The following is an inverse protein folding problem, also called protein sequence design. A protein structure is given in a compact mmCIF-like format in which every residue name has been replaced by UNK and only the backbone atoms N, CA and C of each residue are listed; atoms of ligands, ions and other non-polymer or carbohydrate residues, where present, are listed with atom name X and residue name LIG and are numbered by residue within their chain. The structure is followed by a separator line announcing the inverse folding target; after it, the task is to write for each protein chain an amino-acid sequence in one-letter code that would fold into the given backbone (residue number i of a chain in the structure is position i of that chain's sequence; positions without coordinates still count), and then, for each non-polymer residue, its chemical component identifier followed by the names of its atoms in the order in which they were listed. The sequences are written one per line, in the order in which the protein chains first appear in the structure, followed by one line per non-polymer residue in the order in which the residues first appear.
data_IF_604729625138
#
_entry.id   IF_604729625138
#
_cell.length_a   1.000
_cell.length_b   1.000
_cell.length_c   1.000
_cell.angle_alpha   90.00
_cell.angle_beta   90.00
_cell.angle_gamma   90.00
#
_symmetry.space_group_name_H-M   'P 1'
#
loop_
_entity.id
_entity.type
_entity.pdbx_description
1 polymer ?
#
# COMPACT_ATOMS: atom_id res chain seq x y z
N UNK A 1 -37.38 80.69 57.30
CA UNK A 1 -37.43 79.31 57.43
C UNK A 1 -36.49 78.90 56.25
N UNK A 2 -35.51 78.29 56.60
CA UNK A 2 -34.57 77.52 55.69
C UNK A 2 -34.46 75.76 55.34
N UNK A 3 -35.41 75.64 54.38
CA UNK A 3 -34.85 74.14 53.89
C UNK A 3 -33.12 74.02 53.54
N UNK A 4 -32.93 72.95 54.04
CA UNK A 4 -31.71 72.43 53.99
C UNK A 4 -31.81 71.02 52.92
N UNK A 5 -31.65 71.26 51.58
CA UNK A 5 -31.48 69.67 51.07
C UNK A 5 -30.21 69.42 51.41
N UNK A 6 -30.14 67.92 51.83
CA UNK A 6 -28.74 67.64 51.26
C UNK A 6 -28.39 67.04 50.31
N UNK A 7 -27.40 67.44 49.67
CA UNK A 7 -25.95 67.02 48.71
C UNK A 7 -25.93 65.40 48.98
N UNK A 8 -25.83 64.85 47.90
CA UNK A 8 -25.43 63.35 47.63
C UNK A 8 -24.27 63.73 47.25
N UNK A 9 -23.57 62.34 48.29
CA UNK A 9 -22.07 62.36 47.91
C UNK A 9 -21.89 61.26 46.44
N UNK A 10 -21.45 61.50 45.52
CA UNK A 10 -21.41 60.81 44.36
C UNK A 10 -20.05 61.16 43.59
N UNK A 11 -19.03 60.54 43.88
CA UNK A 11 -17.80 61.10 43.28
C UNK A 11 -16.06 59.84 43.60
N UNK A 12 -16.29 59.08 44.18
CA UNK A 12 -15.31 58.01 43.57
C UNK A 12 -15.06 56.70 42.59
N UNK A 13 -16.52 55.96 42.55
CA UNK A 13 -16.66 54.86 41.86
C UNK A 13 -16.30 55.13 40.38
N UNK A 14 -17.10 56.61 39.63
CA UNK A 14 -17.21 56.97 38.46
C UNK A 14 -15.22 57.38 37.96
N UNK A 15 -14.44 57.78 39.07
CA UNK A 15 -12.93 58.53 38.53
C UNK A 15 -12.15 56.71 38.42
N UNK A 16 -12.64 56.15 39.36
CA UNK A 16 -11.55 54.96 39.22
C UNK A 16 -12.04 54.27 38.28
N UNK A 17 -13.35 53.88 37.91
CA UNK A 17 -14.32 53.25 36.58
C UNK A 17 -13.02 53.70 35.15
N UNK A 18 -12.84 55.12 34.69
CA UNK A 18 -12.39 55.87 33.71
C UNK A 18 -10.79 55.87 33.82
N UNK A 19 -10.34 55.57 35.39
CA UNK A 19 -8.88 55.39 35.28
C UNK A 19 -8.33 53.73 34.77
N UNK A 20 -9.43 53.46 35.29
CA UNK A 20 -9.16 51.29 34.30
C UNK A 20 -9.66 51.62 33.22
N UNK A 21 -9.98 52.29 32.70
CA UNK A 21 -10.34 51.89 31.16
C UNK A 21 -9.54 53.09 30.16
N UNK A 22 -8.88 54.01 30.67
CA UNK A 22 -7.69 54.44 30.09
C UNK A 22 -6.31 53.29 30.12
N UNK A 23 -5.99 52.94 31.15
CA UNK A 23 -4.80 51.78 31.70
C UNK A 23 -5.26 50.66 30.50
N UNK A 24 -6.34 50.03 30.22
CA UNK A 24 -7.02 49.23 29.01
C UNK A 24 -6.56 49.51 27.64
N UNK A 25 -7.44 50.87 27.50
CA UNK A 25 -7.07 51.13 26.56
C UNK A 25 -5.43 51.41 26.21
N UNK A 26 -4.34 51.50 27.04
CA UNK A 26 -2.93 51.89 26.94
C UNK A 26 -2.50 50.30 26.55
N UNK A 27 -2.75 49.72 27.47
CA UNK A 27 -2.17 48.12 27.12
C UNK A 27 -2.95 47.87 26.25
N UNK A 28 -3.92 48.13 25.42
CA UNK A 28 -4.40 47.52 24.23
C UNK A 28 -3.46 47.83 22.79
N UNK A 29 -3.23 48.92 22.98
CA UNK A 29 -2.56 49.83 21.94
C UNK A 29 -1.06 49.71 22.23
N UNK A 30 -0.41 49.29 23.18
CA UNK A 30 1.04 48.95 23.56
C UNK A 30 1.25 47.48 22.91
N UNK A 31 0.47 46.26 23.65
CA UNK A 31 -0.02 45.13 23.00
C UNK A 31 0.06 45.34 21.31
N UNK A 32 -0.19 45.96 20.37
CA UNK A 32 -0.34 46.33 19.60
C UNK A 32 1.01 46.41 18.40
N UNK A 33 1.65 47.37 19.18
CA UNK A 33 2.63 47.87 18.93
C UNK A 33 4.21 46.93 18.70
N UNK A 34 3.87 45.86 19.91
CA UNK A 34 4.37 44.79 20.33
C UNK A 34 4.60 44.24 19.31
N UNK A 35 3.33 43.64 19.25
CA UNK A 35 2.84 42.31 18.49
C UNK A 35 3.16 42.48 16.96
N UNK A 36 2.88 43.73 16.31
CA UNK A 36 3.49 44.61 14.82
C UNK A 36 5.07 44.18 14.99
N UNK A 37 5.73 44.50 15.61
CA UNK A 37 6.98 44.44 15.77
C UNK A 37 7.33 43.13 15.38
N UNK A 38 7.44 42.06 16.45
CA UNK A 38 7.55 40.95 16.35
C UNK A 38 6.98 40.18 15.12
N UNK A 39 6.38 40.71 14.33
CA UNK A 39 5.69 40.05 12.82
C UNK A 39 6.50 40.41 12.01
N UNK A 40 6.81 41.32 12.11
CA UNK A 40 8.14 41.46 10.71
C UNK A 40 9.50 40.93 11.32
N UNK A 41 10.28 40.89 12.17
CA UNK A 41 11.49 40.08 12.31
C UNK A 41 11.13 38.59 12.41
N UNK A 42 9.92 37.93 12.38
CA UNK A 42 9.66 36.99 11.74
C UNK A 42 9.36 36.83 10.55
N UNK A 43 9.13 37.11 9.76
CA UNK A 43 8.86 37.31 8.33
C UNK A 43 9.90 38.09 7.55
N UNK A 44 10.91 38.71 8.41
CA UNK A 44 12.25 38.47 7.55
C UNK A 44 13.17 37.61 7.62
N UNK A 45 12.72 36.80 8.75
CA UNK A 45 13.87 35.66 8.79
C UNK A 45 13.23 34.57 8.40
N UNK A 46 11.82 34.38 7.30
CA UNK A 46 11.40 33.22 7.06
C UNK A 46 11.53 33.83 5.37
N UNK A 47 11.71 34.84 5.38
CA UNK A 47 12.68 35.84 3.50
C UNK A 47 13.86 35.10 3.67
N UNK A 48 14.71 35.47 4.33
CA UNK A 48 15.94 35.14 4.22
C UNK A 48 16.08 33.62 4.36
N UNK A 49 15.77 32.86 5.62
CA UNK A 49 15.69 31.61 5.23
C UNK A 49 15.29 30.68 3.55
N UNK A 50 13.82 31.09 3.34
CA UNK A 50 13.08 31.09 1.34
C UNK A 50 14.19 31.64 0.77
N UNK A 51 15.33 32.50 1.05
CA UNK A 51 16.10 33.12 -0.06
C UNK A 51 17.28 32.03 -0.07
N UNK A 52 17.75 31.74 0.94
CA UNK A 52 18.61 30.34 1.58
C UNK A 52 18.60 29.41 0.56
N UNK A 53 17.07 29.32 0.94
CA UNK A 53 16.41 27.85 0.24
C UNK A 53 16.63 27.13 -1.13
N UNK A 54 16.63 28.70 -1.82
CA UNK A 54 16.53 29.09 -3.49
C UNK A 54 18.03 29.08 -3.33
N UNK A 55 18.47 29.81 -3.24
CA UNK A 55 20.25 30.62 -3.72
C UNK A 55 20.83 28.75 -2.86
N UNK A 56 20.53 27.95 -2.39
CA UNK A 56 21.25 27.03 -1.67
C UNK A 56 21.09 25.58 -1.86
N UNK A 57 19.66 25.89 -3.41
CA UNK A 57 19.75 24.29 -4.27
C UNK A 57 21.24 24.75 -5.45
N UNK A 58 22.28 24.07 -4.88
CA UNK A 58 23.45 23.73 -5.83
C UNK A 58 22.64 22.71 -6.53
N UNK A 59 23.23 23.10 -7.99
CA UNK A 59 23.17 22.57 -9.59
C UNK A 59 23.22 21.19 -9.22
N UNK A 60 24.40 20.86 -8.85
CA UNK A 60 25.25 19.09 -7.97
C UNK A 60 24.09 18.55 -6.93
N UNK A 61 23.17 19.41 -6.49
CA UNK A 61 21.95 18.94 -5.56
C UNK A 61 20.99 18.46 -6.33
N UNK A 62 20.43 19.50 -7.10
CA UNK A 62 19.70 18.82 -8.40
C UNK A 62 19.86 18.14 -9.18
N UNK A 63 20.92 17.45 -9.89
CA UNK A 63 21.79 16.61 -10.80
C UNK A 63 21.49 15.11 -9.41
N UNK A 64 21.94 15.01 -8.66
CA UNK A 64 22.14 13.62 -7.43
C UNK A 64 20.77 13.70 -7.71
N UNK A 65 19.56 14.38 -7.18
CA UNK A 65 18.27 14.46 -6.91
C UNK A 65 17.86 13.46 -7.87
N UNK A 66 18.26 14.11 -9.39
CA UNK A 66 17.73 13.42 -10.45
C UNK A 66 18.34 12.25 -10.60
N UNK A 67 19.37 11.70 -10.40
CA UNK A 67 20.01 10.55 -10.35
C UNK A 67 19.30 9.53 -9.19
N UNK A 68 19.11 10.14 -8.22
CA UNK A 68 18.71 9.23 -7.34
C UNK A 68 16.95 8.83 -8.52
N UNK A 69 16.31 9.90 -8.34
CA UNK A 69 15.13 9.63 -9.18
C UNK A 69 15.29 8.65 -10.51
N UNK A 70 15.99 8.59 -11.49
CA UNK A 70 16.53 7.30 -12.00
C UNK A 70 16.76 5.94 -11.76
N UNK A 71 17.73 6.32 -11.04
CA UNK A 71 18.02 5.13 -10.09
C UNK A 71 16.64 4.24 -9.81
N UNK A 72 15.69 5.32 -8.54
CA UNK A 72 14.34 4.65 -8.08
C UNK A 72 13.89 3.40 -9.47
N UNK A 73 13.86 4.41 -10.26
CA UNK A 73 13.27 3.95 -11.79
C UNK A 73 13.21 2.87 -11.94
N UNK A 74 14.63 3.13 -12.41
CA UNK A 74 15.25 1.22 -12.64
C UNK A 74 14.81 0.22 -11.74
N UNK A 75 15.07 0.59 -10.46
CA UNK A 75 15.17 -0.54 -9.48
C UNK A 75 13.32 -0.79 -9.39
N UNK A 76 12.68 0.14 -9.54
CA UNK A 76 11.00 -0.20 -9.69
C UNK A 76 10.69 -1.58 -10.67
N UNK A 77 11.12 -0.62 -12.08
CA UNK A 77 11.17 -1.50 -13.61
C UNK A 77 11.81 -2.74 -13.15
N UNK A 78 13.09 -3.15 -12.50
CA UNK A 78 13.63 -4.18 -12.57
C UNK A 78 12.83 -5.21 -11.21
N UNK A 79 12.17 -4.46 -10.35
CA UNK A 79 11.27 -5.06 -8.77
C UNK A 79 9.70 -5.75 -9.93
N UNK A 80 9.08 -5.09 -10.53
CA UNK A 80 8.51 -5.94 -11.67
C UNK A 80 8.47 -6.77 -12.16
N UNK A 81 9.96 -6.76 -13.09
CA UNK A 81 9.92 -7.79 -13.53
C UNK A 81 10.64 -9.52 -12.84
N UNK A 82 11.42 -8.89 -11.76
CA UNK A 82 11.53 -9.61 -10.47
C UNK A 82 10.48 -10.33 -9.92
N UNK A 83 9.35 -9.93 -9.81
CA UNK A 83 7.77 -10.12 -8.69
C UNK A 83 7.09 -10.62 -10.26
N UNK A 84 7.78 -10.63 -10.95
CA UNK A 84 6.52 -11.74 -12.42
C UNK A 84 7.94 -12.73 -12.49
N UNK A 85 8.66 -12.91 -12.21
CA UNK A 85 9.30 -14.24 -12.14
C UNK A 85 8.29 -15.36 -11.16
N UNK A 86 7.51 -15.98 -11.91
CA UNK A 86 6.88 -16.81 -11.26
C UNK A 86 7.81 -18.48 -11.81
N UNK A 87 7.93 -18.93 -10.68
CA UNK A 87 8.76 -20.49 -10.89
C UNK A 87 8.30 -21.55 -11.16
N UNK A 88 7.72 -21.60 -12.80
CA UNK A 88 6.97 -23.29 -13.12
C UNK A 88 7.51 -24.13 -12.71
N UNK A 89 9.10 -24.26 -12.71
CA UNK A 89 9.58 -25.57 -12.35
C UNK A 89 9.22 -26.35 -11.02
N UNK A 90 8.64 -25.27 -9.94
CA UNK A 90 8.10 -25.90 -8.98
C UNK A 90 6.74 -27.09 -9.34
N UNK A 91 6.13 -26.48 -9.95
CA UNK A 91 4.84 -27.10 -10.28
C UNK A 91 5.56 -28.34 -11.80
N UNK A 92 6.82 -28.35 -12.55
CA UNK A 92 7.00 -29.64 -12.84
C UNK A 92 7.41 -30.77 -12.06
N UNK A 93 8.45 -30.36 -10.54
CA UNK A 93 8.59 -31.10 -9.87
C UNK A 93 7.44 -31.74 -8.87
N UNK A 94 6.42 -30.88 -8.47
CA UNK A 94 4.96 -31.42 -8.00
C UNK A 94 4.31 -32.30 -8.83
N UNK A 95 4.22 -31.95 -10.19
CA UNK A 95 3.54 -33.48 -11.00
C UNK A 95 4.61 -34.50 -11.28
N UNK A 96 5.89 -34.44 -11.32
CA UNK A 96 6.82 -35.68 -11.50
C UNK A 96 7.07 -36.46 -10.25
N UNK A 97 7.02 -36.04 -8.94
CA UNK A 97 6.69 -36.66 -7.94
C UNK A 97 5.45 -37.71 -7.62
N UNK A 98 4.41 -36.90 -7.95
CA UNK A 98 2.78 -37.11 -7.82
C UNK A 98 2.25 -37.51 -9.16
N UNK A 99 2.86 -37.80 -10.04
CA UNK A 99 2.00 -38.51 -11.03
C UNK A 99 2.04 -40.25 -10.76
N UNK A 100 0.94 -40.57 -11.56
CA UNK A 100 0.60 -42.08 -11.44
C UNK A 100 1.12 -42.27 -12.96
N UNK A 101 1.88 -43.54 -12.67
CA UNK A 101 2.57 -44.11 -13.66
C UNK A 101 1.97 -44.37 -15.03
N UNK A 102 1.03 -45.22 -14.67
CA UNK A 102 0.02 -45.50 -15.90
C UNK A 102 -0.51 -44.20 -16.37
N UNK A 103 -0.70 -43.17 -16.17
CA UNK A 103 -1.33 -41.74 -16.69
C UNK A 103 -0.35 -41.33 -17.54
N UNK A 104 -0.68 -40.63 -18.77
CA UNK A 104 -0.28 -39.90 -19.77
C UNK A 104 -0.70 -38.50 -20.20
N UNK A 105 0.43 -37.35 -19.50
CA UNK A 105 0.06 -35.69 -20.00
C UNK A 105 0.17 -35.84 -20.98
N UNK A 106 -1.09 -34.72 -21.90
CA UNK A 106 -0.69 -34.59 -23.31
C UNK A 106 -1.26 -33.14 -23.22
N UNK A 107 -1.32 -32.37 -22.35
CA UNK A 107 -1.55 -30.90 -22.67
C UNK A 107 -1.07 -30.62 -21.12
N UNK A 108 -0.84 -29.06 -21.05
CA UNK A 108 -0.43 -28.66 -19.16
C UNK A 108 -0.79 -27.14 -19.81
N UNK A 109 -1.45 -26.25 -19.07
CA UNK A 109 -1.74 -24.92 -19.21
C UNK A 109 -1.44 -24.51 -17.89
N UNK A 110 -0.42 -24.24 -17.69
CA UNK A 110 0.08 -22.88 -15.93
C UNK A 110 0.16 -21.55 -16.34
N UNK A 111 -1.01 -21.30 -15.52
CA UNK A 111 -1.02 -19.76 -14.70
C UNK A 111 -0.86 -19.27 -13.59
N UNK A 112 0.54 -19.22 -13.07
CA UNK A 112 0.99 -19.32 -12.03
C UNK A 112 0.10 -17.45 -10.88
N UNK A 113 0.03 -16.81 -11.86
CA UNK A 113 -0.52 -15.52 -11.15
C UNK A 113 -2.10 -15.82 -11.10
N UNK A 114 -2.77 -16.60 -11.57
CA UNK A 114 -3.89 -16.97 -10.98
C UNK A 114 -4.05 -18.45 -9.90
N UNK A 115 -2.68 -18.96 -9.91
CA UNK A 115 -2.19 -20.06 -9.20
C UNK A 115 -3.22 -21.71 -9.65
N UNK A 116 -3.71 -21.46 -10.97
CA UNK A 116 -4.14 -22.13 -11.45
C UNK A 116 -3.74 -23.33 -12.65
N UNK A 117 -3.39 -24.78 -12.85
CA UNK A 117 -2.94 -25.31 -13.88
C UNK A 117 -4.25 -26.26 -14.43
N UNK A 118 -4.21 -26.24 -15.50
CA UNK A 118 -4.96 -27.17 -16.73
C UNK A 118 -4.40 -28.00 -17.07
N UNK A 119 -4.71 -29.59 -16.72
CA UNK A 119 -3.87 -30.68 -17.05
C UNK A 119 -5.00 -31.65 -17.83
N UNK A 120 -4.56 -31.91 -19.59
CA UNK A 120 -5.41 -32.70 -19.72
C UNK A 120 -4.40 -34.14 -19.81
N UNK A 121 -4.89 -35.34 -20.26
CA UNK A 121 -4.01 -36.38 -20.00
C UNK A 121 -5.21 -37.59 -20.35
N UNK A 122 -4.58 -39.00 -20.36
CA UNK A 122 -4.94 -40.08 -20.81
C UNK A 122 -5.11 -41.23 -19.99
N UNK A 123 -5.52 -42.10 -20.22
CA UNK A 123 -5.34 -43.22 -18.84
C UNK A 123 -6.24 -44.66 -19.53
N UNK A 124 -5.39 -45.67 -19.35
CA UNK A 124 -6.37 -46.89 -19.46
C UNK A 124 -7.73 -47.28 -19.06
N UNK A 125 -7.75 -47.16 -18.06
CA UNK A 125 -8.96 -47.20 -16.91
C UNK A 125 -9.01 -46.24 -16.02
N UNK A 126 -10.60 -46.23 -15.89
CA UNK A 126 -11.08 -45.06 -14.56
C UNK A 126 -10.28 -44.83 -13.23
N UNK A 127 -9.83 -46.25 -12.77
CA UNK A 127 -9.22 -46.90 -11.48
C UNK A 127 -8.00 -45.71 -11.73
N UNK A 128 -6.99 -46.10 -12.62
CA UNK A 128 -5.54 -45.16 -12.48
C UNK A 128 -6.17 -43.45 -12.39
N UNK A 129 -6.75 -42.88 -12.92
CA UNK A 129 -7.65 -41.24 -12.87
C UNK A 129 -8.31 -41.34 -11.70
N UNK A 130 -8.74 -42.05 -10.96
CA UNK A 130 -9.15 -41.57 -9.65
C UNK A 130 -8.00 -41.88 -8.79
N UNK A 131 -7.33 -42.98 -8.54
CA UNK A 131 -6.21 -42.77 -7.85
C UNK A 131 -5.02 -41.33 -8.16
N UNK A 132 -4.47 -41.01 -9.27
CA UNK A 132 -4.53 -39.80 -9.62
C UNK A 132 -4.49 -38.83 -9.00
N UNK A 133 -6.08 -38.62 -9.24
CA UNK A 133 -7.14 -37.73 -8.12
C UNK A 133 -7.02 -37.36 -6.98
N UNK A 134 -6.40 -38.80 -6.54
CA UNK A 134 -6.48 -38.81 -4.91
C UNK A 134 -5.22 -38.81 -4.28
N UNK A 135 -4.18 -39.13 -5.35
CA UNK A 135 -2.67 -38.26 -5.21
C UNK A 135 -2.51 -37.15 -5.28
N UNK A 136 -3.41 -36.69 -6.01
CA UNK A 136 -3.17 -34.95 -5.75
C UNK A 136 -3.97 -34.19 -4.83
N UNK A 137 -4.65 -34.75 -4.29
CA UNK A 137 -5.53 -34.47 -2.94
C UNK A 137 -5.29 -34.40 -2.00
N UNK A 138 -4.37 -35.38 -1.42
CA UNK A 138 -3.35 -35.35 -0.73
C UNK A 138 -2.73 -34.75 -0.33
N UNK A 139 -1.81 -34.12 -1.33
CA UNK A 139 -0.62 -33.27 -1.13
C UNK A 139 -1.45 -31.65 -0.83
N UNK A 140 -0.89 -31.58 0.37
CA UNK A 140 -0.47 -30.34 1.02
C UNK A 140 -0.58 -28.83 -0.11
N UNK A 141 0.19 -28.62 -0.93
CA UNK A 141 0.12 -27.78 -1.87
C UNK A 141 -0.78 -27.31 -3.00
N UNK A 142 -1.78 -28.51 -3.23
CA UNK A 142 -3.10 -27.80 -3.68
C UNK A 142 -4.08 -28.00 -3.13
N UNK A 143 -4.99 -26.51 -3.21
CA UNK A 143 -6.04 -26.24 -2.61
C UNK A 143 -7.60 -27.00 -3.19
N UNK A 144 -7.31 -27.16 -4.31
CA UNK A 144 -8.16 -27.75 -4.95
C UNK A 144 -8.11 -28.77 -6.32
N UNK A 145 -8.63 -29.93 -6.73
CA UNK A 145 -8.52 -30.73 -7.47
C UNK A 145 -9.76 -31.11 -8.30
N UNK A 146 -10.31 -30.28 -9.47
CA UNK A 146 -11.26 -30.77 -10.06
C UNK A 146 -11.10 -31.50 -11.35
N UNK A 147 -11.91 -32.55 -11.49
CA UNK A 147 -12.02 -33.17 -13.00
C UNK A 147 -13.41 -32.37 -13.53
N UNK A 148 -13.08 -31.67 -14.73
CA UNK A 148 -13.93 -30.25 -15.31
C UNK A 148 -14.40 -31.64 -16.63
N UNK A 149 -13.58 -32.39 -17.31
CA UNK A 149 -13.92 -33.74 -18.49
C UNK A 149 -14.00 -34.67 -18.57
N UNK A 150 -14.39 -35.61 -18.76
CA UNK A 150 -14.05 -37.04 -18.96
C UNK A 150 -15.19 -37.42 -20.26
N UNK A 151 -13.87 -38.43 -20.91
CA UNK A 151 -14.53 -38.83 -22.32
C UNK A 151 -13.68 -40.80 -22.86
N UNK A 152 -14.29 -41.45 -23.29
CA UNK A 152 -13.49 -42.65 -24.36
C UNK A 152 -13.01 -42.03 -25.33
N UNK A 153 -11.99 -42.05 -25.60
CA UNK A 153 -10.95 -42.11 -26.56
C UNK A 153 -11.68 -43.20 -27.38
N UNK A 154 -10.98 -43.38 -28.78
CA UNK A 154 -11.50 -44.06 -30.35
C UNK A 154 -10.76 -45.73 -29.94
N UNK A 155 -9.61 -45.47 -28.67
CA UNK A 155 -9.27 -46.73 -28.71
C UNK A 155 -9.57 -47.54 -27.30
N UNK A 156 -10.39 -46.96 -26.36
CA UNK A 156 -11.38 -47.45 -25.50
C UNK A 156 -10.64 -46.62 -24.21
N UNK A 157 -9.09 -45.96 -24.42
CA UNK A 157 -9.20 -45.38 -23.28
C UNK A 157 -9.74 -43.98 -22.94
N UNK A 158 -9.39 -43.38 -21.53
CA UNK A 158 -10.48 -42.50 -20.92
C UNK A 158 -9.41 -41.19 -21.04
N UNK A 159 -10.05 -40.19 -21.71
CA UNK A 159 -9.76 -38.92 -21.77
C UNK A 159 -9.91 -37.98 -20.37
N UNK A 160 -9.35 -36.92 -20.09
CA UNK A 160 -9.40 -36.28 -19.08
C UNK A 160 -8.95 -35.03 -19.27
N UNK A 161 -10.13 -33.87 -18.04
CA UNK A 161 -8.93 -32.54 -18.29
C UNK A 161 -9.27 -32.03 -16.40
N UNK A 162 -8.01 -31.97 -15.75
CA UNK A 162 -7.86 -31.79 -14.75
C UNK A 162 -7.54 -30.06 -14.53
N UNK A 163 -8.56 -29.59 -13.23
CA UNK A 163 -8.01 -28.26 -12.85
C UNK A 163 -7.74 -28.43 -11.64
N UNK A 164 -6.52 -27.66 -11.27
CA UNK A 164 -5.86 -27.74 -9.89
C UNK A 164 -5.79 -26.23 -9.55
N UNK A 165 -5.83 -25.94 -8.34
CA UNK A 165 -5.65 -24.78 -7.82
C UNK A 165 -4.44 -24.83 -6.87
N UNK A 166 -3.86 -24.24 -6.47
CA UNK A 166 -2.51 -23.83 -5.72
C UNK A 166 -2.68 -22.92 -4.42
N UNK A 167 -2.44 -23.01 -3.19
CA UNK A 167 -2.25 -22.69 -2.15
C UNK A 167 -1.05 -21.09 -3.04
N UNK A 168 -1.03 -19.84 -2.23
CA UNK A 168 -0.27 -18.71 -2.80
C UNK A 168 1.21 -18.73 -2.36
N UNK A 169 1.57 -19.11 -1.19
CA UNK A 169 2.77 -20.11 -1.15
C UNK A 169 3.85 -20.96 -2.20
N UNK A 170 2.89 -21.36 -3.25
CA UNK A 170 3.12 -22.64 -3.75
C UNK A 170 3.98 -21.92 -4.67
N UNK A 171 3.89 -21.25 -5.41
CA UNK A 171 4.88 -20.44 -6.54
C UNK A 171 5.63 -19.25 -6.09
N UNK A 172 5.88 -19.10 -5.12
CA UNK A 172 6.63 -18.48 -4.64
C UNK A 172 8.00 -18.55 -3.86
N UNK A 173 8.29 -20.21 -3.24
CA UNK A 173 9.74 -20.65 -3.41
C UNK A 173 10.45 -20.62 -3.91
N UNK A 174 11.37 -20.02 -3.95
CA UNK A 174 12.68 -19.92 -4.64
C UNK A 174 14.19 -20.59 -3.76
#
# INVERSE_FOLDING_TARGET
MVDIIPKQQETELSSIALTIAIVILVISVGSFGIFAFLKTRTESKLEEATILLLEGKSKEQAELESQILDIKTKLEDFSILALKQNNPSAFFEFIEENAHPDIIFSQLSLNPQDRKAVINGETRTFRNLQEQILLLKEQADSEEVELTSISLGQEGQVKFTLVLEFEHSFFLNL
#
